data_IF_003159302722
#
_entry.id   IF_003159302722
#
_cell.length_a   1.000
_cell.length_b   1.000
_cell.length_c   1.000
_cell.angle_alpha   90.00
_cell.angle_beta   90.00
_cell.angle_gamma   90.00
#
_symmetry.space_group_name_H-M   'P 1'
#
loop_
_entity.id
_entity.type
_entity.pdbx_description
1 polymer ?
#
# COMPACT_ATOMS: atom_id res chain seq x y z
N UNK A 1 -0.08 -42.23 -37.31
CA UNK A 1 -1.39 -40.98 -37.14
C UNK A 1 -1.67 -40.84 -35.59
N UNK A 2 -1.78 -41.91 -35.00
CA UNK A 2 -2.34 -41.76 -33.81
C UNK A 2 -1.47 -41.48 -32.29
N UNK A 3 -0.54 -41.71 -32.74
CA UNK A 3 0.68 -41.56 -31.15
C UNK A 3 1.21 -40.04 -31.33
N UNK A 4 0.98 -38.91 -32.53
CA UNK A 4 1.33 -37.93 -32.82
C UNK A 4 -0.11 -37.08 -31.73
N UNK A 5 -0.84 -37.08 -32.08
CA UNK A 5 -1.70 -36.30 -31.65
C UNK A 5 -2.50 -36.60 -30.59
N UNK A 6 -1.63 -37.27 -29.32
CA UNK A 6 -1.53 -37.34 -27.78
C UNK A 6 -0.76 -36.94 -27.12
N UNK A 7 0.56 -36.83 -27.59
CA UNK A 7 1.88 -35.81 -27.68
C UNK A 7 1.29 -34.58 -27.70
N UNK A 8 1.11 -34.07 -28.70
CA UNK A 8 0.25 -32.97 -28.94
C UNK A 8 -0.63 -32.09 -28.10
N UNK A 9 -1.64 -33.16 -27.88
CA UNK A 9 -2.91 -32.65 -26.27
C UNK A 9 -2.23 -32.65 -25.36
N UNK A 10 -0.75 -33.44 -25.17
CA UNK A 10 -0.44 -33.34 -23.46
C UNK A 10 0.25 -32.46 -23.38
N UNK A 11 1.44 -31.97 -24.38
CA UNK A 11 1.96 -30.70 -24.58
C UNK A 11 0.98 -29.22 -24.16
N UNK A 12 -0.31 -29.56 -24.78
CA UNK A 12 -1.08 -27.91 -24.48
C UNK A 12 -1.76 -28.48 -23.36
N UNK A 13 -1.79 -29.39 -22.83
CA UNK A 13 -2.51 -28.99 -21.22
C UNK A 13 -1.33 -28.99 -20.21
N UNK A 14 -0.33 -29.18 -20.60
CA UNK A 14 1.30 -28.77 -19.66
C UNK A 14 0.98 -27.31 -19.90
N UNK A 15 1.26 -26.51 -21.28
CA UNK A 15 1.11 -25.10 -21.51
C UNK A 15 -0.18 -24.66 -21.24
N UNK A 16 -1.35 -25.22 -20.22
CA UNK A 16 -2.54 -24.87 -19.71
C UNK A 16 -2.33 -24.64 -18.53
N UNK A 17 -1.44 -25.68 -17.48
CA UNK A 17 -1.18 -25.60 -16.29
C UNK A 17 0.16 -24.74 -15.59
N UNK A 18 0.87 -24.35 -16.54
CA UNK A 18 1.71 -23.50 -16.25
C UNK A 18 0.69 -21.59 -15.68
N UNK A 19 -0.56 -22.06 -14.45
CA UNK A 19 -0.48 -20.94 -13.88
C UNK A 19 0.78 -20.64 -13.35
N UNK A 20 1.23 -19.53 -13.96
CA UNK A 20 2.40 -18.71 -12.76
C UNK A 20 1.81 -18.54 -11.29
N UNK A 21 1.70 -19.08 -10.60
CA UNK A 21 1.45 -18.95 -8.91
C UNK A 21 2.49 -17.74 -8.90
N UNK A 22 1.86 -16.37 -9.14
CA UNK A 22 3.34 -15.24 -8.80
C UNK A 22 3.02 -15.20 -6.79
N UNK A 23 4.08 -15.31 -6.43
CA UNK A 23 4.30 -15.78 -4.56
C UNK A 23 3.81 -13.41 -4.83
N UNK A 24 3.25 -13.56 -3.27
CA UNK A 24 3.43 -12.17 -3.36
C UNK A 24 4.70 -11.46 -2.49
N UNK A 25 5.78 -12.22 -2.65
CA UNK A 25 7.34 -11.96 -2.15
C UNK A 25 7.59 -10.60 -2.28
N UNK A 26 7.22 -9.11 -1.81
CA UNK A 26 8.42 -7.78 -1.73
C UNK A 26 6.67 -7.13 -1.96
N UNK A 27 5.62 -7.77 -2.42
CA UNK A 27 4.63 -6.31 -2.52
C UNK A 27 4.03 -6.01 -1.38
N UNK A 28 3.94 -4.76 -1.23
CA UNK A 28 2.70 -4.24 0.23
C UNK A 28 1.47 -3.74 -0.92
N UNK A 29 0.30 -3.81 -0.09
CA UNK A 29 -0.58 -3.63 0.11
C UNK A 29 -1.77 -2.60 0.55
N UNK A 30 -1.96 -1.48 0.13
CA UNK A 30 -2.82 -0.81 0.99
C UNK A 30 -4.32 -1.40 1.66
N UNK A 31 -4.66 -1.56 2.31
CA UNK A 31 -5.67 -1.85 3.02
C UNK A 31 -7.04 -1.23 3.30
N UNK A 32 -7.71 -0.71 2.13
CA UNK A 32 -8.36 0.98 2.33
C UNK A 32 -9.61 0.43 2.84
N UNK A 33 -10.76 1.09 3.54
CA UNK A 33 -11.44 0.62 4.41
C UNK A 33 -13.32 1.59 4.66
N UNK A 34 -13.12 2.53 3.72
CA UNK A 34 -13.82 3.62 2.65
C UNK A 34 -14.88 3.24 2.10
N UNK A 35 -15.65 1.82 2.69
CA UNK A 35 -16.72 0.89 2.10
C UNK A 35 -17.61 0.34 3.13
N UNK A 36 -18.88 -0.28 3.00
CA UNK A 36 -19.90 -0.75 3.61
C UNK A 36 -19.98 -2.53 2.98
N UNK A 37 -19.56 -2.60 2.27
CA UNK A 37 -19.81 -3.93 1.63
C UNK A 37 -18.64 -5.03 1.55
N UNK A 38 -17.48 -4.45 2.35
CA UNK A 38 -15.88 -5.51 2.67
C UNK A 38 -16.09 -6.42 3.35
N UNK A 39 -15.15 -8.06 3.05
CA UNK A 39 -15.23 -8.96 3.88
C UNK A 39 -14.60 -8.57 4.99
N UNK A 40 -15.21 -9.30 6.25
CA UNK A 40 -14.56 -9.15 7.74
C UNK A 40 -13.00 -8.97 7.87
N UNK A 41 -12.45 -8.40 8.42
CA UNK A 41 -10.99 -8.36 8.84
C UNK A 41 -10.34 -9.98 8.74
N UNK A 42 -11.39 -10.70 9.58
CA UNK A 42 -10.78 -12.43 9.67
C UNK A 42 -10.61 -13.08 8.12
N UNK A 43 -11.72 -12.61 7.36
CA UNK A 43 -12.08 -13.00 6.07
C UNK A 43 -10.34 -12.56 5.45
N UNK A 44 -10.57 -11.28 5.37
CA UNK A 44 -9.51 -10.82 4.42
C UNK A 44 -7.81 -11.33 4.62
N UNK A 45 -7.87 -12.03 5.99
CA UNK A 45 -6.62 -12.20 6.95
C UNK A 45 -6.13 -13.64 6.45
N UNK A 46 -7.37 -14.38 6.08
CA UNK A 46 -7.19 -15.89 5.69
C UNK A 46 -7.21 -15.23 3.58
N UNK A 47 -7.81 -14.80 3.21
CA UNK A 47 -7.46 -14.42 1.63
C UNK A 47 -5.43 -14.04 1.47
N UNK A 48 -5.45 -12.97 2.11
CA UNK A 48 -4.02 -12.42 1.83
C UNK A 48 -2.85 -13.69 2.37
N UNK A 49 -2.81 -14.37 3.49
CA UNK A 49 -1.71 -15.26 3.39
C UNK A 49 -2.22 -16.40 2.06
N UNK A 50 -2.95 -16.53 1.59
CA UNK A 50 -3.34 -17.46 0.21
C UNK A 50 -2.92 -16.66 -0.87
N UNK A 51 -2.43 -15.42 -0.53
CA UNK A 51 -1.99 -14.42 -1.80
C UNK A 51 -0.33 -14.46 -1.44
N UNK A 52 0.05 -15.12 -0.24
CA UNK A 52 1.25 -14.55 -0.14
C UNK A 52 1.73 -13.27 0.34
N UNK A 53 0.94 -12.96 0.61
CA UNK A 53 1.00 -11.35 1.01
C UNK A 53 1.58 -10.83 2.86
N UNK A 54 2.39 -10.13 2.25
CA UNK A 54 3.21 -10.07 3.53
C UNK A 54 3.18 -8.65 3.93
N UNK A 55 3.07 -7.84 3.66
CA UNK A 55 2.85 -6.27 3.79
C UNK A 55 1.97 -5.29 3.54
N UNK A 56 0.80 -4.64 4.43
CA UNK A 56 -0.25 -3.79 4.42
C UNK A 56 0.25 -2.93 5.02
N UNK A 57 0.01 -1.48 4.53
CA UNK A 57 -0.45 -0.32 4.99
C UNK A 57 -2.31 -0.07 5.01
N UNK A 58 -2.60 0.89 6.13
CA UNK A 58 -3.54 1.10 6.63
C UNK A 58 -3.31 2.28 7.32
N UNK A 59 -4.89 3.37 6.70
CA UNK A 59 -5.05 4.26 7.13
C UNK A 59 -5.15 4.92 8.74
N UNK A 60 -4.96 3.57 8.95
CA UNK A 60 -5.48 4.03 10.92
C UNK A 60 -4.99 2.88 11.74
N UNK A 61 -5.53 2.89 13.22
CA UNK A 61 -4.94 1.98 13.85
C UNK A 61 -6.47 0.90 14.07
N UNK A 62 -7.11 0.49 12.88
CA UNK A 62 -8.31 -0.23 13.39
C UNK A 62 -8.33 -1.67 13.82
N UNK A 63 -8.32 -1.39 15.18
CA UNK A 63 -7.87 -2.89 16.39
C UNK A 63 -8.90 -3.98 15.48
N UNK A 64 -9.36 -4.07 15.21
CA UNK A 64 -10.69 -5.42 14.25
C UNK A 64 -9.49 -5.81 13.24
N UNK A 65 -8.83 -5.03 12.85
CA UNK A 65 -7.93 -5.51 11.58
C UNK A 65 -6.47 -6.17 12.50
N UNK A 66 -6.32 -5.51 12.96
CA UNK A 66 -4.75 -5.86 13.91
C UNK A 66 -5.35 -6.81 14.24
N UNK A 67 -6.04 -7.52 15.31
CA UNK A 67 -6.53 -8.32 15.77
C UNK A 67 -6.51 -10.09 14.90
N UNK A 68 -7.32 -9.47 13.65
CA UNK A 68 -7.34 -10.79 13.07
C UNK A 68 -6.42 -10.76 12.27
N UNK A 69 -4.55 -10.46 12.15
CA UNK A 69 -3.83 -11.12 12.08
C UNK A 69 -2.80 -10.87 12.89
N UNK A 70 -3.38 -11.05 14.20
CA UNK A 70 -2.48 -12.11 15.07
C UNK A 70 -1.97 -13.37 14.48
N UNK A 71 -0.62 -13.39 15.07
CA UNK A 71 0.43 -14.14 15.16
C UNK A 71 0.43 -14.47 13.48
N UNK A 72 0.52 -13.72 12.44
CA UNK A 72 0.71 -13.76 11.22
C UNK A 72 2.18 -13.11 10.94
N UNK A 73 2.62 -13.02 9.77
CA UNK A 73 3.61 -12.72 9.61
C UNK A 73 3.81 -11.52 8.55
N UNK A 74 2.70 -10.86 8.56
CA UNK A 74 2.47 -9.83 7.78
C UNK A 74 2.77 -8.20 8.10
N UNK A 75 3.34 -7.72 7.70
CA UNK A 75 4.16 -6.45 8.62
C UNK A 75 3.03 -5.21 8.19
N UNK A 76 2.89 -4.27 9.16
CA UNK A 76 1.55 -3.18 9.51
C UNK A 76 2.78 -1.91 8.91
N UNK A 77 2.34 -1.03 8.40
CA UNK A 77 2.11 0.32 8.21
C UNK A 77 1.18 0.82 8.83
N UNK A 78 0.96 1.30 10.22
CA UNK A 78 -0.56 1.70 10.51
C UNK A 78 -0.69 3.59 10.27
N UNK A 79 -1.61 3.99 10.18
CA UNK A 79 -1.92 5.34 9.83
C UNK A 79 -2.10 6.19 11.02
N UNK A 80 -1.79 7.66 10.90
CA UNK A 80 -2.32 8.66 12.03
C UNK A 80 -3.27 9.87 10.85
N UNK A 81 -4.37 9.70 10.95
CA UNK A 81 -4.84 10.90 10.47
C UNK A 81 -4.84 11.95 10.28
N UNK A 82 -4.58 12.69 9.04
CA UNK A 82 -4.52 14.22 9.32
C UNK A 82 -5.13 15.43 10.47
N UNK A 83 -6.42 14.83 10.65
CA UNK A 83 -7.39 15.48 11.94
C UNK A 83 -6.49 15.27 13.13
N UNK A 84 -5.70 14.39 13.33
CA UNK A 84 -4.96 14.03 14.44
C UNK A 84 -3.72 14.57 15.23
N UNK A 85 -3.06 15.52 13.73
CA UNK A 85 -1.85 16.34 13.46
C UNK A 85 -1.55 16.96 14.81
N UNK A 86 -2.95 18.17 14.97
CA UNK A 86 -2.22 18.93 16.56
C UNK A 86 -2.30 18.09 17.88
N UNK A 87 -3.21 16.99 17.58
CA UNK A 87 -3.53 16.04 18.68
C UNK A 87 -1.97 15.45 18.88
N UNK A 88 -1.03 15.17 18.07
CA UNK A 88 -0.15 13.86 18.01
C UNK A 88 1.09 15.32 18.07
N UNK A 89 1.10 16.56 18.30
CA UNK A 89 2.06 17.36 18.49
C UNK A 89 2.05 17.02 20.32
N UNK A 90 1.04 17.11 21.18
CA UNK A 90 0.74 16.79 22.58
C UNK A 90 1.64 16.18 23.21
N UNK A 91 2.33 15.85 24.26
CA UNK A 91 2.89 14.71 24.47
C UNK A 91 1.76 13.68 25.28
N UNK A 92 0.93 13.64 26.58
CA UNK A 92 0.02 13.40 26.88
C UNK A 92 -1.12 12.66 25.36
N UNK A 93 -1.68 13.16 24.77
CA UNK A 93 -2.12 12.67 23.55
C UNK A 93 -1.52 11.77 23.00
N UNK A 94 -0.09 11.85 22.60
CA UNK A 94 0.72 10.83 21.47
C UNK A 94 0.65 9.96 22.47
N UNK A 95 1.25 9.96 24.13
CA UNK A 95 1.58 8.64 24.51
C UNK A 95 0.48 8.28 24.84
N UNK A 96 -0.88 8.78 25.06
CA UNK A 96 -2.40 8.21 25.05
C UNK A 96 -2.21 7.10 23.43
N UNK A 97 -2.57 8.12 22.96
CA UNK A 97 -2.55 6.83 21.18
C UNK A 97 -1.76 5.72 20.74
N UNK A 98 -0.57 6.00 21.69
CA UNK A 98 0.14 4.36 21.04
C UNK A 98 0.16 3.75 22.26
N UNK A 99 -0.23 4.13 23.76
CA UNK A 99 -0.82 3.19 24.46
C UNK A 99 -2.14 2.12 23.99
N UNK A 100 -3.67 3.12 23.67
CA UNK A 100 -4.27 2.37 23.14
C UNK A 100 -4.69 2.03 21.67
N UNK A 101 -4.13 2.54 20.83
CA UNK A 101 -4.16 1.74 19.37
C UNK A 101 -3.26 0.60 18.96
N UNK A 102 -1.53 0.95 20.06
CA UNK A 102 -0.51 0.07 19.37
C UNK A 102 -0.48 -1.07 20.31
N UNK A 103 -0.10 -0.60 21.12
CA UNK A 103 0.82 -1.03 22.33
C UNK A 103 0.16 -2.47 22.77
N UNK A 104 -1.08 -2.76 22.91
CA UNK A 104 -2.06 -3.99 22.74
C UNK A 104 -1.67 -5.21 21.85
N UNK A 105 -1.44 -4.67 20.54
CA UNK A 105 -1.22 -5.56 19.20
C UNK A 105 0.43 -6.10 19.13
N UNK A 106 1.22 -5.14 19.79
CA UNK A 106 2.78 -5.17 18.91
C UNK A 106 3.17 -6.70 19.59
N UNK A 107 2.71 -7.28 20.13
CA UNK A 107 3.09 -8.92 20.94
C UNK A 107 3.38 -9.69 19.85
N UNK A 108 1.99 -9.53 19.22
CA UNK A 108 1.68 -10.86 18.00
C UNK A 108 0.89 -10.20 17.03
N UNK A 109 0.72 -8.58 16.57
CA UNK A 109 0.73 -8.32 15.53
C UNK A 109 2.29 -7.59 14.92
N UNK A 110 2.67 -7.75 13.23
CA UNK A 110 3.90 -7.37 12.89
C UNK A 110 3.65 -5.72 12.72
N UNK A 111 3.26 -4.79 13.77
CA UNK A 111 3.27 -2.92 13.12
C UNK A 111 5.03 -2.85 13.77
N UNK A 112 5.03 -2.32 11.81
CA UNK A 112 6.66 -1.94 12.02
C UNK A 112 6.49 -0.48 11.83
N UNK A 113 5.74 0.08 11.43
CA UNK A 113 6.02 1.54 11.33
C UNK A 113 4.28 2.72 11.29
N UNK A 114 4.93 3.47 11.81
CA UNK A 114 3.73 4.47 12.04
C UNK A 114 3.63 5.96 10.75
N UNK A 115 2.72 5.80 9.77
CA UNK A 115 2.58 6.97 9.01
C UNK A 115 1.83 7.82 9.79
N UNK A 116 2.48 9.43 9.67
CA UNK A 116 1.68 10.20 10.52
C UNK A 116 1.46 11.74 9.44
N UNK A 117 0.01 11.11 9.24
CA UNK A 117 -0.66 11.97 7.97
C UNK A 117 -0.68 11.30 6.89
N UNK A 118 -1.34 11.89 6.14
CA UNK A 118 -1.31 11.03 4.40
C UNK A 118 -1.37 12.69 3.67
N UNK A 119 -0.82 12.86 2.87
CA UNK A 119 -0.91 13.63 1.83
C UNK A 119 -1.28 15.66 2.53
N UNK A 120 -0.47 15.88 2.98
CA UNK A 120 -0.93 16.85 4.11
C UNK A 120 -0.65 17.93 3.53
N UNK A 121 0.59 17.87 2.38
CA UNK A 121 0.40 19.47 1.38
C UNK A 121 -0.36 19.22 0.10
N UNK A 122 -1.53 18.77 0.24
CA UNK A 122 -2.17 18.76 -0.49
C UNK A 122 -3.20 20.05 -0.03
N UNK A 123 -3.37 19.80 1.36
CA UNK A 123 -4.47 21.07 1.57
C UNK A 123 -4.21 22.47 1.53
N UNK A 124 -5.07 23.05 1.47
CA UNK A 124 -4.61 24.45 1.49
C UNK A 124 -4.48 25.11 2.74
N UNK A 125 -4.36 24.21 4.22
CA UNK A 125 -4.77 24.73 5.32
C UNK A 125 -3.01 24.37 5.67
N UNK A 126 -2.20 25.95 5.81
CA UNK A 126 -0.78 25.64 6.78
C UNK A 126 -0.80 25.54 8.23
N UNK A 127 -2.25 25.75 8.65
CA UNK A 127 -1.84 25.01 10.23
C UNK A 127 -1.30 23.91 10.16
N UNK A 128 -2.86 22.80 8.71
CA UNK A 128 -2.05 21.37 8.92
C UNK A 128 -0.96 20.48 8.82
N UNK A 129 -0.08 21.71 8.08
CA UNK A 129 1.14 22.05 7.43
C UNK A 129 2.00 22.09 8.58
N UNK A 130 2.13 23.06 9.51
CA UNK A 130 2.61 23.39 10.63
C UNK A 130 2.74 22.33 11.60
N UNK A 131 1.64 21.63 11.89
CA UNK A 131 1.00 20.71 12.73
C UNK A 131 2.50 19.22 12.48
N UNK A 132 2.91 18.63 11.43
CA UNK A 132 3.08 17.78 10.70
C UNK A 132 4.25 17.36 11.36
N UNK A 133 5.09 18.13 11.40
CA UNK A 133 6.94 17.70 11.80
C UNK A 133 6.87 17.63 13.40
N UNK A 134 5.63 18.45 13.93
CA UNK A 134 5.82 18.75 15.66
C UNK A 134 4.93 17.11 15.92
N UNK A 135 3.89 16.53 15.33
CA UNK A 135 3.20 15.44 15.21
C UNK A 135 4.45 14.21 15.49
N UNK A 136 4.85 14.07 14.16
CA UNK A 136 6.02 13.32 13.84
C UNK A 136 7.09 13.13 14.78
N UNK A 137 7.49 14.04 15.53
CA UNK A 137 8.51 14.08 16.54
C UNK A 137 7.98 13.62 17.87
N UNK A 138 7.33 14.24 17.78
CA UNK A 138 6.48 13.66 19.19
C UNK A 138 6.26 12.54 19.64
N UNK A 139 5.15 11.96 18.19
CA UNK A 139 4.97 10.15 18.03
C UNK A 139 5.85 9.17 18.35
N UNK A 140 7.42 9.62 17.66
CA UNK A 140 8.38 9.67 17.36
C UNK A 140 9.20 9.13 19.29
N UNK A 141 9.45 10.25 19.97
CA UNK A 141 9.70 10.24 21.28
C UNK A 141 8.83 9.73 22.05
N UNK A 142 7.24 9.63 21.48
CA UNK A 142 7.08 8.60 22.73
C UNK A 142 7.30 7.34 22.52
N UNK A 143 7.56 6.49 21.26
CA UNK A 143 8.44 5.40 20.74
C UNK A 143 9.19 4.90 21.90
N UNK A 144 10.14 6.01 21.23
CA UNK A 144 11.77 6.26 22.39
C UNK A 144 11.43 5.62 23.71
N UNK A 145 10.65 6.99 24.26
CA UNK A 145 10.11 6.87 25.42
C UNK A 145 9.44 5.13 26.44
N UNK A 146 8.98 4.84 25.47
CA UNK A 146 7.97 3.31 25.72
C UNK A 146 9.04 2.24 25.55
N UNK A 147 10.15 2.67 25.01
CA UNK A 147 11.13 1.61 24.50
C UNK A 147 11.27 0.70 23.04
N UNK A 148 9.97 1.24 22.11
CA UNK A 148 9.35 0.76 20.73
C UNK A 148 9.91 1.14 19.78
N UNK A 149 11.01 2.28 19.94
CA UNK A 149 11.36 2.74 18.42
C UNK A 149 12.28 1.69 17.67
N UNK A 150 12.64 0.76 18.31
CA UNK A 150 13.63 -0.23 17.41
C UNK A 150 12.06 -1.17 16.48
N UNK A 151 11.11 -1.42 17.40
CA UNK A 151 10.06 -1.74 16.43
C UNK A 151 9.26 -1.29 15.65
N UNK A 152 9.05 0.10 16.00
CA UNK A 152 8.36 0.90 15.24
C UNK A 152 9.39 2.13 14.85
N UNK A 153 8.93 2.54 13.44
CA UNK A 153 9.57 3.80 13.04
C UNK A 153 8.06 4.67 12.67
N UNK A 154 8.45 5.99 12.53
CA UNK A 154 8.21 6.71 12.29
C UNK A 154 8.34 7.27 11.33
N UNK A 155 6.82 7.92 10.14
CA UNK A 155 7.03 8.62 9.14
C UNK A 155 6.07 9.16 8.24
N UNK A 156 6.03 9.68 7.10
CA UNK A 156 4.55 10.24 6.63
C UNK A 156 4.48 10.15 5.10
N UNK A 157 3.69 9.98 4.51
CA UNK A 157 3.07 10.03 3.06
C UNK A 157 2.98 11.33 2.52
N UNK A 158 3.59 11.28 1.21
CA UNK A 158 3.55 12.27 0.55
C UNK A 158 2.86 12.58 -0.78
N UNK A 159 1.92 13.17 -1.32
CA UNK A 159 1.82 12.96 -2.93
C UNK A 159 2.69 13.57 -3.65
N UNK A 160 3.21 12.82 -4.42
CA UNK A 160 3.88 13.73 -5.95
C UNK A 160 3.82 14.94 -6.34
N UNK A 161 2.75 15.89 -5.96
CA UNK A 161 2.17 17.09 -6.19
C UNK A 161 3.32 17.82 -5.44
N UNK A 162 3.90 17.33 -4.41
CA UNK A 162 5.04 18.10 -3.76
C UNK A 162 6.22 18.67 -4.61
N UNK A 163 6.58 17.81 -5.57
CA UNK A 163 7.32 18.03 -6.43
C UNK A 163 7.26 19.08 -7.30
N UNK A 164 7.84 20.47 -7.66
CA UNK A 164 8.18 21.61 -8.27
C UNK A 164 8.53 21.31 -9.78
N UNK A 165 9.40 20.91 -10.00
CA UNK A 165 9.98 20.31 -10.63
C UNK A 165 10.68 18.84 -10.92
N UNK A 166 9.89 18.40 -11.93
CA UNK A 166 10.17 16.34 -12.08
C UNK A 166 10.69 16.44 -13.83
N UNK A 167 11.12 17.39 -14.58
CA UNK A 167 11.65 17.43 -15.61
C UNK A 167 12.78 18.01 -16.03
N UNK A 168 13.72 17.05 -16.77
CA UNK A 168 14.28 15.66 -16.49
C UNK A 168 14.39 15.32 -15.03
N UNK A 169 14.10 13.87 -14.63
CA UNK A 169 13.86 13.49 -13.30
C UNK A 169 15.27 14.31 -12.71
N UNK A 170 16.46 14.14 -13.15
CA UNK A 170 17.80 14.89 -12.19
C UNK A 170 17.85 16.09 -11.91
N UNK A 171 16.49 17.01 -12.56
CA UNK A 171 16.29 18.28 -12.08
C UNK A 171 15.03 18.34 -11.18
N UNK A 172 14.88 17.25 -10.25
CA UNK A 172 13.51 17.17 -9.67
C UNK A 172 14.06 18.23 -8.40
N UNK A 173 12.90 18.67 -7.77
CA UNK A 173 12.82 19.97 -7.22
C UNK A 173 11.49 20.19 -5.97
N UNK A 174 11.47 19.77 -4.87
CA UNK A 174 10.27 20.32 -4.11
C UNK A 174 9.50 22.01 -4.41
N UNK A 175 8.07 21.95 -4.40
CA UNK A 175 7.85 23.10 -4.39
C UNK A 175 8.30 24.04 -3.33
N UNK A 176 8.29 25.27 -3.91
CA UNK A 176 9.00 26.51 -3.31
C UNK A 176 8.26 26.40 -2.06
N UNK A 177 6.94 26.54 -1.44
CA UNK A 177 5.47 27.37 -1.07
C UNK A 177 6.02 26.14 0.40
N UNK A 178 6.74 24.77 0.27
CA UNK A 178 6.71 24.15 1.08
C UNK A 178 8.33 23.54 1.73
N UNK A 179 9.50 24.11 1.22
CA UNK A 179 10.74 23.93 0.78
C UNK A 179 11.71 23.69 2.24
N UNK A 180 10.95 24.99 3.24
CA UNK A 180 11.48 25.07 4.60
C UNK A 180 10.52 23.85 5.21
N UNK A 181 9.50 23.26 5.17
CA UNK A 181 9.02 22.00 5.91
C UNK A 181 10.02 20.73 5.45
N UNK A 182 10.23 20.79 4.11
CA UNK A 182 11.11 19.43 3.73
C UNK A 182 12.06 19.54 4.30
N UNK A 183 13.14 20.85 4.04
CA UNK A 183 14.22 20.34 5.03
C UNK A 183 14.38 19.80 6.43
N UNK A 184 13.65 20.29 6.94
CA UNK A 184 12.92 19.50 8.37
C UNK A 184 12.81 18.53 8.58
N UNK A 185 11.84 18.13 7.69
CA UNK A 185 11.20 16.40 7.56
C UNK A 185 12.29 15.75 7.57
N UNK A 186 13.13 16.10 6.15
CA UNK A 186 14.25 15.34 5.90
C UNK A 186 15.19 15.26 6.95
N UNK A 187 15.44 16.11 7.59
CA UNK A 187 16.36 16.16 8.85
C UNK A 187 16.17 14.92 9.94
N UNK A 188 15.00 15.19 9.87
CA UNK A 188 13.99 13.84 10.84
C UNK A 188 14.08 12.71 10.36
N UNK A 189 13.61 12.60 8.95
CA UNK A 189 14.26 10.95 8.43
C UNK A 189 15.36 10.57 8.24
N UNK A 190 16.84 11.59 8.30
CA UNK A 190 17.69 11.36 7.79
C UNK A 190 18.14 10.85 9.77
N UNK A 191 17.83 11.52 10.83
CA UNK A 191 18.39 11.36 11.98
C UNK A 191 17.71 9.88 12.44
N UNK A 192 16.38 9.69 12.35
CA UNK A 192 15.51 7.89 12.74
C UNK A 192 15.94 7.05 11.77
N UNK A 193 16.44 7.49 10.61
CA UNK A 193 16.90 6.23 10.14
C UNK A 193 15.03 5.97 9.19
N UNK A 194 14.04 6.63 9.16
CA UNK A 194 13.02 6.21 8.38
C UNK A 194 12.84 6.63 7.21
N UNK A 195 12.04 5.57 5.57
CA UNK A 195 12.23 6.37 4.96
C UNK A 195 11.04 7.38 4.11
N UNK A 196 10.89 8.16 3.28
CA UNK A 196 10.57 9.19 2.92
C UNK A 196 9.78 8.39 1.90
N UNK A 197 8.20 8.35 2.45
CA UNK A 197 6.82 7.83 1.96
C UNK A 197 6.14 8.96 0.41
N UNK A 198 6.17 8.31 -0.88
CA UNK A 198 5.48 9.07 -1.87
C UNK A 198 4.70 8.17 -2.18
N UNK A 199 3.69 8.91 -2.29
CA UNK A 199 2.19 8.35 -3.52
C UNK A 199 2.07 8.82 -4.76
N UNK A 200 2.95 8.16 -5.52
CA UNK A 200 3.43 8.11 -7.20
C UNK A 200 2.10 7.52 -8.03
N UNK A 201 1.47 7.92 -9.04
CA UNK A 201 0.65 7.78 -9.95
C UNK A 201 0.89 8.32 -11.30
N UNK A 202 1.75 7.17 -11.92
CA UNK A 202 1.55 7.91 -13.56
C UNK A 202 0.06 7.48 -14.15
N UNK A 203 -1.01 7.27 -13.35
CA UNK A 203 -2.32 7.41 -13.85
C UNK A 203 -2.38 9.03 -14.01
N UNK A 204 -2.05 9.62 -13.03
CA UNK A 204 -2.85 11.38 -13.29
C UNK A 204 -1.83 11.92 -13.94
N UNK A 205 -1.18 12.23 -14.84
CA UNK A 205 0.06 12.65 -15.42
C UNK A 205 -0.92 12.19 -16.78
N UNK A 206 -0.66 10.92 -16.96
CA UNK A 206 -1.55 10.62 -18.44
C UNK A 206 -2.79 11.30 -18.63
N UNK A 207 -3.81 10.95 -17.42
CA UNK A 207 -5.15 11.49 -17.82
C UNK A 207 -4.93 13.12 -18.03
N UNK A 208 -4.13 13.53 -17.35
CA UNK A 208 -4.47 14.70 -17.67
C UNK A 208 -3.69 15.23 -18.79
N UNK A 209 -2.93 14.80 -19.30
CA UNK A 209 -2.10 15.27 -20.93
C UNK A 209 -2.01 13.54 -21.55
N UNK A 210 -3.30 12.98 -21.80
CA UNK A 210 -2.52 12.06 -22.87
C UNK A 210 -2.30 12.20 -24.39
N UNK A 211 -2.26 13.14 -25.06
CA UNK A 211 -1.95 13.41 -26.36
C UNK A 211 -0.47 13.76 -26.47
N UNK A 212 0.15 13.55 -24.92
CA UNK A 212 1.44 13.95 -24.52
C UNK A 212 2.29 13.27 -23.97
N UNK A 213 1.82 12.33 -23.21
CA UNK A 213 2.21 11.46 -22.36
C UNK A 213 1.99 9.66 -23.29
N UNK A 214 2.71 9.27 -23.43
CA UNK A 214 2.78 7.82 -24.23
C UNK A 214 2.05 6.56 -23.31
N UNK A 215 0.57 6.18 -23.07
CA UNK A 215 0.11 5.51 -22.80
C UNK A 215 1.26 4.67 -22.18
N UNK A 216 2.06 3.86 -23.36
CA UNK A 216 3.17 2.59 -22.96
C UNK A 216 4.09 2.74 -22.30
N UNK A 217 4.72 4.34 -21.90
CA UNK A 217 5.41 4.78 -20.95
C UNK A 217 5.07 4.58 -19.47
N UNK A 218 3.45 5.01 -19.31
CA UNK A 218 3.18 4.84 -17.99
C UNK A 218 2.13 3.33 -17.50
N UNK A 219 2.31 2.79 -18.72
CA UNK A 219 2.12 0.88 -18.43
C UNK A 219 3.31 0.12 -18.45
N UNK A 220 4.34 0.82 -18.03
CA UNK A 220 5.70 0.04 -18.89
C UNK A 220 5.81 -0.80 -19.88
N UNK A 221 4.93 -0.66 -21.00
CA UNK A 221 4.98 -1.51 -21.78
C UNK A 221 6.40 -1.04 -22.72
N UNK A 222 7.02 -2.09 -23.66
CA UNK A 222 8.07 -0.99 -24.76
C UNK A 222 7.84 -0.54 -25.16
N UNK A 223 8.47 0.93 -24.96
CA UNK A 223 8.41 2.05 -26.10
C UNK A 223 9.59 2.58 -25.91
N UNK A 224 9.64 4.17 -26.46
CA UNK A 224 11.34 4.57 -26.87
C UNK A 224 11.72 5.00 -25.47
N UNK A 225 10.85 5.16 -24.07
CA UNK A 225 10.98 5.57 -23.14
C UNK A 225 11.65 7.17 -23.14
N UNK A 226 12.38 8.09 -22.20
CA UNK A 226 12.88 8.96 -22.50
C UNK A 226 14.26 8.98 -21.81
N UNK A 227 15.20 10.05 -22.43
CA UNK A 227 16.58 9.91 -21.38
C UNK A 227 16.72 11.25 -21.21
N UNK A 228 17.42 11.42 -20.01
CA UNK A 228 17.42 12.28 -19.00
C UNK A 228 18.93 12.96 -19.65
N UNK A 229 18.73 14.36 -19.86
CA UNK A 229 19.81 14.90 -21.11
C UNK A 229 21.14 15.19 -19.36
N UNK A 230 21.07 15.25 -18.62
CA UNK A 230 21.38 15.64 -17.32
C UNK A 230 22.67 14.25 -17.12
N UNK A 231 22.03 13.56 -16.78
CA UNK A 231 22.57 12.29 -16.49
C UNK A 231 23.32 11.10 -16.96
N UNK A 232 22.09 11.04 -18.86
CA UNK A 232 22.23 10.10 -19.62
C UNK A 232 21.61 8.82 -19.15
N UNK A 233 20.70 8.92 -17.80
CA UNK A 233 19.77 7.89 -17.12
C UNK A 233 18.61 7.61 -18.30
N UNK A 234 18.49 6.13 -18.77
CA UNK A 234 17.29 5.99 -19.45
C UNK A 234 16.21 5.57 -18.60
N UNK A 235 15.01 6.43 -19.22
CA UNK A 235 14.30 5.87 -18.17
C UNK A 235 12.62 4.96 -19.09
N UNK A 236 12.60 3.98 -18.84
CA UNK A 236 11.59 3.45 -20.34
C UNK A 236 10.54 3.25 -19.12
N UNK A 237 10.08 4.22 -17.98
CA UNK A 237 8.54 3.86 -17.48
C UNK A 237 9.29 5.59 -16.47
N UNK A 238 7.20 5.94 -16.57
CA UNK A 238 7.33 6.93 -15.51
C UNK A 238 6.93 6.65 -14.02
N UNK A 239 7.16 5.39 -13.93
CA UNK A 239 6.61 5.51 -11.98
C UNK A 239 8.32 5.48 -11.65
N UNK A 240 9.55 4.55 -12.42
CA UNK A 240 11.01 5.13 -12.12
C UNK A 240 11.42 7.00 -12.23
N UNK A 241 10.83 7.49 -13.31
CA UNK A 241 11.30 8.85 -13.36
C UNK A 241 10.90 9.93 -12.48
N UNK A 242 9.46 9.21 -11.88
CA UNK A 242 8.88 10.02 -10.47
C UNK A 242 9.76 9.77 -9.16
N UNK A 243 10.18 8.90 -9.02
CA UNK A 243 11.18 8.31 -7.80
C UNK A 243 12.37 8.88 -8.09
N UNK A 244 12.90 8.89 -9.45
CA UNK A 244 13.95 9.68 -9.38
C UNK A 244 14.09 11.38 -9.24
N UNK A 245 12.74 11.68 -9.76
CA UNK A 245 12.95 12.99 -9.60
C UNK A 245 12.87 13.21 -7.86
N UNK A 246 11.77 12.46 -6.92
CA UNK A 246 11.97 12.47 -5.62
C UNK A 246 13.62 12.68 -5.07
N UNK A 247 14.03 11.22 -5.61
CA UNK A 247 15.56 11.61 -5.14
C UNK A 247 16.15 12.82 -5.53
N UNK A 248 16.30 13.33 -6.71
CA UNK A 248 16.84 14.61 -6.74
C UNK A 248 16.26 15.73 -6.47
N UNK A 249 15.26 15.64 -5.60
CA UNK A 249 14.55 16.65 -5.08
C UNK A 249 14.83 16.80 -3.66
N UNK A 250 15.62 15.47 -3.14
CA UNK A 250 16.03 15.05 -1.75
C UNK A 250 17.29 15.82 -1.62
N UNK A 251 18.02 15.24 -2.76
CA UNK A 251 19.39 15.63 -3.04
C UNK A 251 19.83 17.49 -2.93
N UNK A 252 19.22 17.86 -3.76
CA UNK A 252 19.12 19.28 -3.70
C UNK A 252 19.23 20.16 -2.67
N UNK A 253 18.56 19.64 -1.55
CA UNK A 253 18.01 20.23 -0.56
C UNK A 253 19.54 19.35 0.49
N UNK A 254 20.30 18.77 -0.06
CA UNK A 254 21.50 18.41 1.00
C UNK A 254 21.54 16.95 1.64
N UNK A 255 19.72 15.90 1.38
CA UNK A 255 20.11 14.79 1.76
C UNK A 255 20.52 13.64 0.54
N UNK A 256 21.47 12.90 1.11
CA UNK A 256 21.52 11.40 0.15
C UNK A 256 21.55 9.79 0.69
N UNK A 257 20.92 10.02 2.18
CA UNK A 257 20.75 9.23 3.10
C UNK A 257 19.85 8.36 3.01
N UNK A 258 18.46 9.68 2.85
CA UNK A 258 17.40 9.55 2.99
C UNK A 258 16.47 8.42 1.80
N UNK A 259 16.29 7.04 2.05
CA UNK A 259 15.59 6.44 1.26
C UNK A 259 14.09 6.61 0.53
N UNK A 260 13.56 6.74 -0.45
CA UNK A 260 12.39 6.57 -1.31
C UNK A 260 11.30 5.94 -1.42
N UNK A 261 10.81 5.54 -0.82
CA UNK A 261 9.56 4.25 -1.07
C UNK A 261 8.11 4.25 -1.50
N UNK A 262 7.65 3.84 -2.13
CA UNK A 262 6.12 4.20 -2.78
C UNK A 262 5.07 3.54 -1.83
N UNK A 263 4.64 4.50 -1.15
CA UNK A 263 3.60 4.17 -0.17
C UNK A 263 2.12 3.65 -1.12
N UNK A 264 1.82 4.43 -2.42
CA UNK A 264 0.63 4.15 -2.31
C UNK A 264 1.03 4.11 -4.19
N UNK A 265 0.79 3.60 -5.28
CA UNK A 265 0.71 3.64 -6.92
C UNK A 265 -0.51 2.12 -7.24
N UNK A 266 -1.20 3.08 -8.38
CA UNK A 266 -2.26 2.48 -8.87
C UNK A 266 -2.73 2.62 -9.83
N UNK A 267 -3.84 2.02 -10.07
CA UNK A 267 -4.35 2.25 -11.49
C UNK A 267 -5.76 1.93 -11.59
N UNK A 268 -6.94 2.74 -11.81
CA UNK A 268 -7.99 2.52 -12.10
C UNK A 268 -8.94 1.68 -13.02
N UNK A 269 -10.08 0.87 -12.40
CA UNK A 269 -10.20 -0.33 -13.63
C UNK A 269 -11.47 0.61 -14.16
N UNK A 270 -12.18 1.31 -13.88
CA UNK A 270 -13.45 2.46 -14.16
C UNK A 270 -13.35 3.70 -13.89
N UNK A 271 -13.69 4.59 -14.59
CA UNK A 271 -13.32 6.05 -13.90
C UNK A 271 -14.46 6.97 -15.21
N UNK A 272 -14.67 8.25 -14.99
CA UNK A 272 -15.70 9.12 -15.51
C UNK A 272 -15.15 8.96 -16.89
N UNK A 273 -15.75 9.50 -17.77
CA UNK A 273 -15.75 9.58 -19.37
C UNK A 273 -14.99 10.81 -19.51
N UNK A 274 -14.15 11.46 -18.66
CA UNK A 274 -12.95 12.70 -18.45
C UNK A 274 -11.83 11.87 -17.92
N UNK A 275 -11.94 10.76 -17.35
CA UNK A 275 -10.77 9.75 -16.68
C UNK A 275 -9.84 9.01 -17.48
N UNK A 276 -9.66 10.14 -18.69
CA UNK A 276 -8.79 9.27 -19.75
C UNK A 276 -7.59 7.88 -19.37
N UNK A 277 -7.66 6.66 -20.01
CA UNK A 277 -7.26 5.83 -19.54
C UNK A 277 -7.43 4.34 -18.02
N UNK A 278 -8.75 5.25 -17.42
CA UNK A 278 -9.88 4.08 -16.58
C UNK A 278 -10.36 3.17 -17.09
N UNK A 279 -8.89 2.19 -17.58
CA UNK A 279 -10.24 1.35 -18.38
C UNK A 279 -9.48 0.04 -17.50
N UNK A 280 -10.27 -1.44 -17.24
CA UNK A 280 -9.78 -3.16 -17.14
C UNK A 280 -8.82 -2.95 -17.59
N UNK A 281 -8.21 -3.07 -19.21
CA UNK A 281 -7.13 -3.65 -19.70
C UNK A 281 -6.24 -2.77 -19.17
N UNK A 282 -6.22 -1.49 -18.74
CA UNK A 282 -4.56 -0.69 -18.67
C UNK A 282 -4.56 -1.19 -17.42
N UNK A 283 -5.75 -1.24 -16.36
CA UNK A 283 -5.58 -1.45 -14.63
C UNK A 283 -4.80 -2.74 -14.73
N UNK A 284 -5.24 -3.70 -15.37
CA UNK A 284 -4.55 -5.10 -15.52
C UNK A 284 -2.85 -4.77 -16.04
N UNK A 285 -2.60 -3.75 -17.14
CA UNK A 285 -1.36 -4.04 -17.50
C UNK A 285 -0.41 -3.60 -16.37
N UNK A 286 -0.74 -2.35 -15.93
CA UNK A 286 -0.09 -1.27 -15.09
C UNK A 286 0.13 -2.73 -13.90
N UNK A 287 -0.75 -3.36 -13.11
CA UNK A 287 -0.35 -3.83 -11.95
C UNK A 287 0.59 -5.20 -12.63
N UNK A 288 -0.08 -5.64 -13.29
CA UNK A 288 1.21 -7.33 -13.87
C UNK A 288 1.94 -6.32 -14.57
N UNK A 289 2.55 -5.51 -14.89
CA UNK A 289 3.66 -5.16 -15.24
C UNK A 289 5.02 -5.01 -13.92
N UNK A 290 3.90 -4.00 -13.23
CA UNK A 290 5.08 -3.35 -12.19
C UNK A 290 4.87 -4.66 -11.16
N UNK A 291 4.16 -5.91 -11.42
CA UNK A 291 4.57 -7.00 -10.34
C UNK A 291 6.11 -7.80 -10.87
N UNK A 292 5.63 -7.56 -12.31
CA UNK A 292 6.94 -8.19 -12.42
C UNK A 292 8.48 -7.71 -12.49
N UNK A 293 8.57 -6.60 -12.41
CA UNK A 293 9.39 -5.46 -11.79
C UNK A 293 9.54 -5.35 -10.86
N UNK A 294 8.44 -5.78 -9.96
CA UNK A 294 9.20 -6.16 -8.36
C UNK A 294 9.70 -7.32 -7.93
N UNK A 295 8.88 -8.24 -8.74
CA UNK A 295 9.72 -9.83 -8.85
C UNK A 295 11.20 -9.61 -9.59
N UNK A 296 11.62 -8.95 -9.93
CA UNK A 296 12.85 -8.79 -10.79
C UNK A 296 13.89 -7.96 -9.85
N UNK A 297 13.44 -7.69 -8.43
CA UNK A 297 13.84 -6.73 -7.86
C UNK A 297 14.61 -5.64 -8.40
N UNK A 298 13.65 -4.98 -9.44
CA UNK A 298 14.82 -3.63 -10.07
C UNK A 298 14.37 -2.61 -8.98
N UNK A 299 15.75 -1.88 -9.50
CA UNK A 299 15.70 -0.48 -8.86
C UNK A 299 15.49 0.33 -10.06
N UNK A 300 15.14 1.87 -9.55
CA UNK A 300 15.30 2.48 -10.85
C UNK A 300 16.91 3.24 -11.64
N UNK A 301 17.21 3.58 -12.68
CA UNK A 301 17.96 4.28 -13.48
C UNK A 301 18.84 4.83 -12.50
N UNK A 302 18.31 5.91 -11.58
CA UNK A 302 19.84 6.83 -10.63
C UNK A 302 19.67 5.49 -9.12
N UNK A 303 19.34 4.55 -9.03
CA UNK A 303 19.20 3.54 -7.73
C UNK A 303 19.34 2.10 -8.37
N UNK A 304 20.15 1.56 -9.17
CA UNK A 304 19.61 0.32 -9.94
C UNK A 304 20.12 -0.78 -8.83
N UNK A 305 20.66 -0.71 -7.76
CA UNK A 305 20.74 -1.76 -6.40
C UNK A 305 19.81 -1.88 -5.49
N UNK A 306 19.03 -0.60 -5.27
CA UNK A 306 18.34 -0.39 -4.31
C UNK A 306 16.71 -0.39 -5.32
N UNK A 307 16.28 -2.08 -5.25
CA UNK A 307 15.08 -2.36 -5.65
C UNK A 307 13.79 -1.84 -4.84
N UNK A 308 12.62 -1.31 -5.77
CA UNK A 308 11.72 -0.35 -5.63
C UNK A 308 10.80 -1.09 -4.56
N UNK A 309 10.35 -0.63 -3.72
CA UNK A 309 9.02 -1.14 -2.49
C UNK A 309 8.21 -0.31 -2.22
N UNK A 310 7.30 -0.74 -2.37
CA UNK A 310 6.12 -0.44 -3.28
C UNK A 310 4.94 -1.20 -2.41
N UNK A 311 3.56 -0.33 -2.25
CA UNK A 311 2.30 -0.35 -1.43
C UNK A 311 1.42 -0.29 -2.81
N UNK A 312 0.53 -1.24 -3.32
CA UNK A 312 0.00 -1.06 -4.54
C UNK A 312 -1.56 -0.74 -3.47
N UNK A 313 -2.22 0.12 -4.32
CA UNK A 313 -3.52 1.34 -3.73
C UNK A 313 -4.35 -0.14 -5.20
N UNK A 314 -5.63 -0.54 -4.77
CA UNK A 314 -5.91 -0.87 -3.19
C UNK A 314 -6.26 -2.21 -3.23
N UNK A 315 -6.35 -2.70 -2.23
CA UNK A 315 -6.82 -4.60 -1.92
C UNK A 315 -8.05 -4.36 -2.76
N UNK A 316 -9.32 -3.58 -2.03
CA UNK A 316 -10.44 -3.68 -2.66
C UNK A 316 -11.25 -2.15 -3.20
N UNK A 317 -11.92 -2.47 -4.23
CA UNK A 317 -12.75 -1.41 -4.82
C UNK A 317 -13.89 -0.95 -3.30
N UNK A 318 -13.82 0.36 -3.08
CA UNK A 318 -14.27 1.27 -2.01
C UNK A 318 -15.30 1.74 -2.37
N UNK A 319 -16.87 1.63 -2.62
CA UNK A 319 -17.74 1.94 -2.74
C UNK A 319 -18.06 3.22 -1.83
N UNK A 320 -17.34 3.87 -0.82
CA UNK A 320 -17.86 5.23 -0.59
C UNK A 320 -16.86 6.54 -0.38
N UNK A 321 -15.90 5.87 -1.28
CA UNK A 321 -14.62 6.95 -1.76
C UNK A 321 -15.38 7.99 -2.43
N UNK A 322 -15.21 9.04 -1.62
CA UNK A 322 -15.81 10.58 -2.56
C UNK A 322 -15.16 10.67 -3.89
N UNK A 323 -15.42 11.91 -4.91
CA UNK A 323 -15.15 12.24 -5.99
C UNK A 323 -14.97 11.39 -7.27
N UNK A 324 -14.39 11.03 -8.03
CA UNK A 324 -14.79 10.82 -9.37
C UNK A 324 -15.13 9.54 -9.45
N UNK A 325 -15.29 8.83 -10.55
CA UNK A 325 -15.99 7.30 -10.37
C UNK A 325 -13.96 6.59 -10.54
N UNK A 326 -13.31 6.44 -10.56
CA UNK A 326 -12.14 5.67 -10.50
C UNK A 326 -11.77 5.68 -9.04
N UNK A 327 -11.99 6.70 -8.09
CA UNK A 327 -11.74 6.63 -6.41
C UNK A 327 -12.20 5.43 -5.76
N UNK A 328 -13.64 4.68 -6.52
CA UNK A 328 -14.29 3.67 -6.09
C UNK A 328 -13.87 2.02 -7.18
N UNK A 329 -12.55 2.56 -7.67
CA UNK A 329 -12.11 1.50 -8.90
C UNK A 329 -11.24 1.16 -9.01
N UNK A 330 -9.82 1.52 -7.66
CA UNK A 330 -8.86 0.94 -7.90
C UNK A 330 -8.17 -0.45 -7.04
N UNK A 331 -9.98 -1.11 -6.79
CA UNK A 331 -8.98 -2.28 -6.33
C UNK A 331 -8.49 -3.38 -7.10
N UNK A 332 -8.14 -4.41 -6.36
CA UNK A 332 -7.45 -5.24 -7.31
C UNK A 332 -8.77 -6.63 -7.09
N UNK A 333 -9.36 -6.69 -6.00
CA UNK A 333 -10.40 -7.35 -5.46
C UNK A 333 -11.37 -6.53 -5.61
N UNK A 334 -12.58 -7.44 -6.15
CA UNK A 334 -14.05 -6.71 -5.89
C UNK A 334 -14.22 -7.37 -4.09
N UNK A 335 -15.42 -6.34 -3.66
CA UNK A 335 -15.46 -6.97 -2.19
C UNK A 335 -15.75 -8.31 -2.07
N UNK A 336 -16.42 -9.12 -2.52
CA UNK A 336 -16.62 -10.27 -2.82
C UNK A 336 -15.82 -11.69 -2.84
N UNK A 337 -14.64 -11.10 -2.68
CA UNK A 337 -13.03 -11.33 -3.36
C UNK A 337 -12.53 -12.38 -4.65
N UNK A 338 -13.22 -11.54 -5.53
CA UNK A 338 -13.09 -11.71 -6.97
C UNK A 338 -12.47 -10.77 -7.39
N UNK A 339 -11.24 -11.24 -8.14
CA UNK A 339 -10.30 -10.35 -8.58
C UNK A 339 -11.16 -9.68 -9.85
N UNK A 340 -10.54 -8.38 -9.82
CA UNK A 340 -11.37 -6.92 -10.72
C UNK A 340 -10.58 -7.49 -12.17
N UNK A 341 -9.23 -7.95 -12.41
CA UNK A 341 -8.64 -8.53 -13.65
C UNK A 341 -7.69 -9.36 -13.03
N UNK A 342 -6.56 -10.34 -13.73
CA UNK A 342 -6.08 -11.41 -13.48
C UNK A 342 -4.29 -10.83 -13.41
N UNK A 343 -3.87 -10.63 -12.43
CA UNK A 343 -2.33 -10.27 -12.46
C UNK A 343 -1.91 -11.29 -11.50
N UNK A 344 -1.99 -12.47 -11.97
CA UNK A 344 -1.32 -13.89 -11.50
C UNK A 344 -1.80 -14.10 -10.24
N UNK A 345 -2.59 -13.44 -9.39
CA UNK A 345 -2.72 -13.46 -7.66
C UNK A 345 -4.44 -14.34 -7.50
N UNK A 346 -4.12 -15.26 -6.73
CA UNK A 346 -5.08 -16.04 -6.78
C UNK A 346 -5.49 -16.40 -5.29
N UNK A 347 -6.04 -15.14 -5.10
CA UNK A 347 -6.58 -15.59 -3.18
C UNK A 347 -8.04 -16.52 -3.20
N UNK A 348 -8.01 -17.05 -2.06
CA UNK A 348 -9.38 -17.45 -1.62
C UNK A 348 -9.99 -16.88 -0.68
N UNK A 349 -10.69 -16.16 -0.52
CA UNK A 349 -12.07 -15.72 0.11
C UNK A 349 -12.77 -17.04 1.24
N UNK A 350 -12.38 -16.89 2.16
CA UNK A 350 -13.60 -17.81 2.95
C UNK A 350 -14.88 -17.85 2.89
N UNK A 351 -15.56 -19.02 2.87
CA UNK A 351 -16.98 -19.11 2.84
C UNK A 351 -17.45 -18.43 4.06
N UNK A 352 -19.24 -17.61 4.26
CA UNK A 352 -19.24 -17.19 5.02
C UNK A 352 -20.40 -18.43 5.78
N UNK A 353 -19.31 -18.83 6.98
CA UNK A 353 -20.22 -20.09 8.09
C UNK A 353 -21.69 -19.42 8.60
N UNK A 354 -22.30 -19.34 8.37
CA UNK A 354 -23.26 -19.33 9.10
C UNK A 354 -23.49 -20.35 10.17
N UNK A 355 -23.19 -20.26 11.59
CA UNK A 355 -23.81 -21.38 12.30
C UNK A 355 -24.77 -21.41 12.58
N UNK A 356 -25.53 -22.75 11.76
CA UNK A 356 -26.57 -22.78 12.19
C UNK A 356 -26.85 -23.03 13.67
N UNK A 357 -27.71 -22.41 14.51
CA UNK A 357 -28.32 -22.68 15.99
C UNK A 357 -28.40 -24.25 15.69
N UNK A 358 -27.66 -24.94 16.34
CA UNK A 358 -27.99 -26.64 16.85
C UNK A 358 -29.00 -26.67 17.47
N UNK A 359 -30.06 -26.88 17.35
CA UNK A 359 -31.41 -27.36 18.25
C UNK A 359 -30.65 -28.60 18.97
N UNK A 360 -30.47 -28.07 20.23
CA UNK A 360 -29.76 -29.22 21.59
C UNK A 360 -31.68 -29.69 21.91
N UNK A 361 -31.79 -31.20 21.48
CA UNK A 361 -32.81 -31.65 22.15
C UNK A 361 -32.56 -32.21 23.30
N UNK A 362 -32.54 -31.46 24.10
CA UNK A 362 -32.24 -32.38 25.83
C UNK A 362 -33.29 -33.39 26.22
N UNK A 363 -33.30 -34.47 25.62
CA UNK A 363 -33.93 -35.99 26.13
C UNK A 363 -33.16 -36.06 27.46
N UNK A 364 -34.51 -35.37 28.58
CA UNK A 364 -34.50 -35.71 29.78
C UNK A 364 -34.07 -37.59 30.29
N UNK A 365 -33.13 -37.41 31.30
CA UNK A 365 -32.82 -39.47 31.46
C UNK A 365 -32.96 -39.15 33.06
N UNK A 366 -33.91 -38.89 33.69
CA UNK A 366 -33.95 -39.09 35.12
C UNK A 366 -33.80 -40.46 35.46
N UNK A 367 -32.35 -40.79 36.36
CA UNK A 367 -32.77 -41.94 37.47
C UNK A 367 -31.93 -41.20 38.18
N UNK A 368 -32.47 -41.33 39.29
CA UNK A 368 -32.24 -41.05 40.73
C UNK A 368 -32.80 -42.14 41.31
N UNK A 369 -31.11 -42.81 42.09
CA UNK A 369 -31.48 -43.73 42.77
C UNK A 369 -30.62 -43.32 44.30
N UNK A 370 -31.19 -43.35 45.33
CA UNK A 370 -30.81 -43.09 46.38
C UNK A 370 -31.29 -44.06 47.58
N UNK A 371 -31.07 -45.17 48.08
CA UNK A 371 -31.51 -45.74 49.06
C UNK A 371 -30.45 -46.63 49.71
N UNK A 372 -29.75 -46.45 50.81
CA UNK A 372 -29.79 -46.36 52.52
C UNK A 372 -29.04 -46.72 53.21
N UNK A 373 -28.63 -46.21 54.20
CA UNK A 373 -27.62 -46.90 55.47
C UNK A 373 -26.48 -47.32 55.21
N UNK A 374 -25.12 -47.06 55.61
CA UNK A 374 -24.63 -46.78 57.10
C UNK A 374 -24.00 -46.17 57.28
#
# INVERSE_FOLDING_TARGET
>A
MATYSVHLRLLFLLLALSGVQVLGAGLGINYGQIADNLPSPSRVSVMLQSLDVSRLKLYDADPKVLQAFSNSSVEFIVGIGNEYLQDMADPVKAQNWVQQHLQPYLAQTKITCISVGNEVFMSNDTQIWSNLLPAMKMVHNTLVNLGLDKQVIVTTAHPFTIIGNSFPPSSGTFRQDIIEYMHAILDFHSQTKSPFLINAYPFFAYKDSPDKISLDYVLFQPNEGMTDPNTNLHYDNMLYAQVDAVYSAIKAIGHTDVEVKISETGWPSKGDPTEVGSTLQNAELYHSNLLKRIQQKQGTPAKPSVPIDVYVFALFNENLKPGPTSERNYGLFYPDGTPVFNIGLQGNLPGIIYSSASNINVTHILSHHHHVLV
#
